data_IF_977628948616
#
_entry.id   IF_977628948616
#
_cell.length_a   1.000
_cell.length_b   1.000
_cell.length_c   1.000
_cell.angle_alpha   90.00
_cell.angle_beta   90.00
_cell.angle_gamma   90.00
#
_symmetry.space_group_name_H-M   'P 1'
#
loop_
_entity.id
_entity.type
_entity.pdbx_description
1 polymer ?
#
# COMPACT_ATOMS: atom_id res chain seq x y z
N UNK A 1 -13.05 25.90 4.31
CA UNK A 1 -11.77 25.73 4.79
C UNK A 1 -10.66 24.53 4.43
N UNK A 2 -9.55 25.04 4.01
CA UNK A 2 -8.38 24.10 4.20
C UNK A 2 -8.45 23.25 5.05
N UNK A 3 -8.46 21.58 4.63
CA UNK A 3 -8.05 20.77 5.32
C UNK A 3 -6.31 20.72 6.07
N UNK A 4 -6.61 21.23 7.32
CA UNK A 4 -5.31 21.59 7.46
C UNK A 4 -4.47 20.85 8.50
N UNK A 5 -4.61 19.03 8.05
CA UNK A 5 -3.56 17.53 8.01
C UNK A 5 -4.56 17.00 7.37
N UNK A 6 -3.59 16.23 6.50
CA UNK A 6 -3.38 15.08 5.46
C UNK A 6 -2.97 13.89 5.60
N UNK A 7 -3.53 13.12 5.77
CA UNK A 7 -2.93 11.63 5.80
C UNK A 7 -3.59 11.10 4.05
N UNK A 8 -1.82 10.75 3.39
CA UNK A 8 -2.09 10.19 2.30
C UNK A 8 -2.68 9.04 2.28
N UNK A 9 -3.97 9.06 1.59
CA UNK A 9 -4.52 7.15 0.65
C UNK A 9 -3.28 6.30 1.12
N UNK A 10 -1.99 6.48 -0.25
CA UNK A 10 -1.34 5.29 -0.34
C UNK A 10 -0.41 5.22 1.03
N UNK A 11 -0.62 5.56 2.14
CA UNK A 11 -0.05 5.23 3.33
C UNK A 11 -0.40 3.67 3.62
N UNK A 12 0.85 2.68 3.72
CA UNK A 12 0.43 1.73 4.19
C UNK A 12 -0.69 1.20 5.22
N UNK A 13 -0.51 1.75 6.22
CA UNK A 13 -1.79 2.08 7.43
C UNK A 13 -3.21 2.52 6.92
N UNK A 14 -4.62 2.64 7.30
CA UNK A 14 -5.50 2.93 7.08
C UNK A 14 -5.59 3.87 8.29
N UNK A 15 -5.60 5.67 8.70
CA UNK A 15 -6.63 6.61 9.60
C UNK A 15 -7.79 6.46 9.76
N UNK A 16 -8.01 7.05 11.06
CA UNK A 16 -9.75 7.55 11.54
C UNK A 16 -9.89 8.67 12.41
N UNK A 17 -10.06 9.44 12.01
CA UNK A 17 -9.89 11.08 12.60
C UNK A 17 -11.02 10.61 14.20
N UNK A 18 -10.19 10.06 15.47
CA UNK A 18 -10.76 9.91 16.17
C UNK A 18 -11.35 11.17 17.91
N UNK A 19 -12.45 10.91 18.19
CA UNK A 19 -13.44 10.18 18.10
C UNK A 19 -14.99 9.86 16.95
N UNK A 20 -14.47 10.83 15.66
CA UNK A 20 -15.83 11.21 15.03
C UNK A 20 -15.71 10.12 13.73
N UNK A 21 -14.47 9.49 13.46
CA UNK A 21 -15.07 8.43 12.30
C UNK A 21 -15.03 6.66 12.99
N UNK A 22 -15.65 5.94 12.71
CA UNK A 22 -15.72 4.79 12.87
C UNK A 22 -14.61 3.49 12.27
N UNK A 23 -14.18 2.90 12.76
CA UNK A 23 -13.09 1.72 12.41
C UNK A 23 -13.95 0.84 11.53
N UNK A 24 -13.03 0.15 10.57
CA UNK A 24 -13.78 -0.46 9.22
C UNK A 24 -14.38 -1.87 10.10
N UNK A 25 -14.23 -2.29 11.26
CA UNK A 25 -15.11 -3.41 11.97
C UNK A 25 -16.33 -2.73 12.49
N UNK A 26 -16.26 -1.64 12.35
CA UNK A 26 -17.98 -0.63 13.32
C UNK A 26 -18.91 -0.53 12.09
N UNK A 27 -18.31 -0.90 10.78
CA UNK A 27 -19.16 -0.98 9.62
C UNK A 27 -19.47 -2.02 9.38
N UNK A 28 -19.41 -3.31 9.23
CA UNK A 28 -19.78 -4.15 8.60
C UNK A 28 -21.43 -4.39 9.34
N UNK A 29 -21.81 -4.77 7.91
CA UNK A 29 -23.28 -5.14 7.93
C UNK A 29 -23.99 -6.07 9.21
N UNK A 30 -24.94 -5.68 10.22
CA UNK A 30 -25.30 -6.78 11.31
C UNK A 30 -25.46 -8.30 10.63
N UNK A 31 -25.60 -8.43 9.25
CA UNK A 31 -26.16 -9.91 8.86
C UNK A 31 -24.59 -10.37 8.26
N UNK A 32 -23.41 -10.20 8.43
CA UNK A 32 -22.13 -10.42 7.69
C UNK A 32 -21.64 -10.82 8.95
N UNK A 33 -20.44 -11.78 9.15
CA UNK A 33 -19.63 -12.35 9.93
C UNK A 33 -18.89 -11.40 10.90
N UNK A 34 -18.76 -10.75 12.30
CA UNK A 34 -18.02 -10.10 12.51
C UNK A 34 -16.17 -10.08 12.62
N UNK A 35 -15.62 -9.83 11.46
CA UNK A 35 -14.14 -9.64 11.41
C UNK A 35 -13.63 -8.38 11.75
N UNK A 36 -12.34 -8.98 12.38
CA UNK A 36 -11.04 -7.55 12.24
C UNK A 36 -10.32 -7.65 11.36
N UNK A 37 -9.61 -6.86 10.59
CA UNK A 37 -8.67 -7.05 9.64
C UNK A 37 -7.01 -6.28 10.22
N UNK A 38 -6.28 -7.18 10.53
CA UNK A 38 -4.62 -7.03 11.39
C UNK A 38 -3.58 -6.71 10.26
N UNK A 39 -3.17 -5.38 10.12
CA UNK A 39 -2.31 -5.22 9.50
C UNK A 39 -0.90 -5.73 9.70
N UNK A 40 0.04 -7.22 9.23
CA UNK A 40 0.96 -7.25 9.88
C UNK A 40 2.10 -6.88 9.55
N UNK A 41 2.83 -6.92 10.31
CA UNK A 41 4.41 -6.47 9.79
C UNK A 41 4.95 -7.43 10.91
N UNK A 42 6.36 -7.76 9.67
CA UNK A 42 7.25 -9.14 10.18
C UNK A 42 8.66 -8.06 11.38
N UNK A 43 8.35 -8.64 12.08
CA UNK A 43 9.63 -7.70 13.25
C UNK A 43 10.93 -8.29 12.41
N UNK A 44 11.93 -6.93 12.80
CA UNK A 44 13.07 -7.34 12.27
C UNK A 44 13.25 -6.77 10.97
N UNK A 45 11.96 -6.78 9.78
CA UNK A 45 12.35 -6.53 8.58
C UNK A 45 11.66 -5.52 8.10
N UNK A 46 10.54 -5.63 8.47
CA UNK A 46 9.55 -4.74 7.78
C UNK A 46 9.92 -3.15 8.94
N UNK A 47 9.30 -2.04 8.17
CA UNK A 47 9.40 -0.52 8.68
C UNK A 47 8.11 -0.07 8.89
N UNK A 48 7.81 0.39 9.56
CA UNK A 48 6.69 1.05 9.70
C UNK A 48 7.15 2.58 9.22
N UNK A 49 6.71 2.87 7.93
CA UNK A 49 7.16 4.18 6.89
C UNK A 49 5.72 4.43 6.47
N UNK A 50 5.23 6.18 7.03
CA UNK A 50 4.05 6.92 6.27
C UNK A 50 4.31 8.34 6.14
N UNK A 51 3.80 8.91 5.43
CA UNK A 51 4.04 10.10 5.59
C UNK A 51 2.06 11.31 5.92
N UNK A 52 2.38 12.26 6.62
CA UNK A 52 0.84 12.81 7.27
C UNK A 52 1.98 14.60 6.55
N UNK A 53 0.74 15.56 5.63
CA UNK A 53 1.40 16.68 4.89
C UNK A 53 0.32 17.69 6.30
N UNK A 54 0.51 18.50 6.64
CA UNK A 54 0.40 19.97 7.36
C UNK A 54 0.53 20.98 6.80
N UNK A 55 -0.08 21.65 6.77
CA UNK A 55 -0.17 23.15 7.30
C UNK A 55 1.14 23.60 7.77
N UNK A 56 2.09 24.14 8.10
CA UNK A 56 2.84 24.78 8.93
C UNK A 56 2.44 25.75 10.14
N UNK A 57 1.55 26.72 9.16
CA UNK A 57 1.38 28.09 9.88
C UNK A 57 0.18 27.87 11.01
N UNK A 58 -0.54 26.53 11.25
CA UNK A 58 -1.20 26.40 11.56
C UNK A 58 -0.81 24.98 12.83
N UNK A 59 -0.13 24.73 12.86
CA UNK A 59 0.47 23.56 13.68
C UNK A 59 1.75 23.82 14.30
N UNK A 60 1.36 23.28 15.79
CA UNK A 60 2.24 23.83 16.87
C UNK A 60 2.68 22.60 17.14
N UNK A 61 2.17 21.36 17.31
CA UNK A 61 3.06 20.43 17.49
C UNK A 61 2.20 19.04 17.17
N UNK A 62 3.01 17.88 16.47
CA UNK A 62 2.97 16.83 16.30
C UNK A 62 3.78 15.52 16.78
N UNK A 63 2.96 14.70 17.32
CA UNK A 63 3.47 13.83 18.13
C UNK A 63 2.75 12.15 17.46
N UNK A 64 4.04 11.29 17.37
CA UNK A 64 3.26 9.67 16.51
C UNK A 64 3.83 8.58 17.73
N UNK A 65 2.95 7.97 18.22
CA UNK A 65 3.65 6.78 18.95
C UNK A 65 2.47 5.65 18.51
N UNK A 66 3.41 4.52 18.81
CA UNK A 66 2.38 3.45 18.70
C UNK A 66 1.58 3.22 20.22
N UNK A 67 0.45 2.71 20.26
CA UNK A 67 -0.58 1.89 21.82
C UNK A 67 -1.19 1.00 21.22
N UNK A 68 -0.30 -0.03 22.38
CA UNK A 68 -0.63 -1.21 22.70
C UNK A 68 -1.92 -1.96 23.19
N UNK A 69 -3.07 -2.55 22.82
CA UNK A 69 -3.94 -2.93 23.49
C UNK A 69 -3.96 -3.13 24.63
N UNK A 70 -2.79 -3.86 25.64
CA UNK A 70 -2.35 -3.32 26.78
C UNK A 70 -1.73 -1.83 27.37
N UNK A 71 -2.46 -0.94 26.90
CA UNK A 71 -1.55 0.77 27.19
C UNK A 71 -0.36 0.97 27.11
N UNK A 72 -0.11 -0.07 26.80
CA UNK A 72 1.82 0.48 26.32
C UNK A 72 1.88 1.41 25.23
N UNK A 73 2.56 2.72 25.58
CA UNK A 73 3.01 3.78 24.30
C UNK A 73 4.47 3.48 24.37
N UNK A 74 4.68 3.73 23.05
CA UNK A 74 6.41 3.34 22.35
C UNK A 74 6.68 4.98 21.43
N UNK A 75 7.31 5.55 21.51
CA UNK A 75 7.35 6.52 20.48
C UNK A 75 7.71 6.06 18.66
N UNK A 76 7.40 6.85 17.96
CA UNK A 76 7.69 7.18 16.90
C UNK A 76 8.36 8.16 16.18
N UNK A 77 9.65 7.96 15.39
CA UNK A 77 10.12 9.29 15.30
C UNK A 77 9.86 10.50 13.96
N UNK A 78 9.02 11.22 13.90
CA UNK A 78 9.01 11.52 12.60
C UNK A 78 9.91 13.44 11.99
N UNK A 79 9.94 13.31 10.86
CA UNK A 79 10.94 14.48 10.21
C UNK A 79 10.19 14.95 9.20
N UNK A 80 10.14 16.40 9.19
CA UNK A 80 10.02 16.89 7.68
C UNK A 80 10.57 16.97 6.36
N UNK A 81 10.59 16.29 6.07
CA UNK A 81 11.23 16.23 4.61
C UNK A 81 11.10 17.15 3.16
N UNK A 82 10.36 17.89 2.63
CA UNK A 82 10.07 18.94 1.87
C UNK A 82 9.09 18.81 2.41
N UNK A 83 8.10 20.07 1.21
CA UNK A 83 7.13 20.53 1.02
C UNK A 83 6.33 20.71 -0.40
N UNK A 84 4.76 20.25 -0.58
CA UNK A 84 3.76 20.54 -1.90
C UNK A 84 3.49 21.18 -1.20
N UNK A 85 3.01 21.89 -2.63
CA UNK A 85 1.29 22.57 -2.39
C UNK A 85 1.00 23.24 -1.11
N UNK A 86 2.16 24.31 -0.01
CA UNK A 86 1.80 24.59 0.62
C UNK A 86 1.58 23.71 2.21
N UNK A 87 1.62 22.75 2.08
CA UNK A 87 2.05 21.55 3.36
C UNK A 87 3.12 21.63 3.35
N UNK A 88 3.84 21.19 4.37
CA UNK A 88 4.94 20.40 5.07
C UNK A 88 4.72 18.70 5.08
N UNK A 89 5.59 18.27 4.51
CA UNK A 89 5.29 16.96 4.26
C UNK A 89 6.66 16.57 5.43
N UNK A 90 5.73 15.34 5.97
CA UNK A 90 6.22 14.86 7.56
C UNK A 90 6.49 13.03 6.95
N UNK A 91 8.14 12.87 7.02
CA UNK A 91 8.22 11.13 6.89
C UNK A 91 7.80 10.79 8.54
N UNK A 92 7.26 9.69 9.03
CA UNK A 92 7.40 9.10 10.25
C UNK A 92 7.78 7.49 9.68
N UNK A 93 8.65 7.35 10.89
CA UNK A 93 9.81 5.84 11.06
C UNK A 93 9.70 5.63 12.24
N UNK A 94 9.77 4.31 12.35
CA UNK A 94 10.27 3.60 13.73
C UNK A 94 11.67 3.03 13.67
N UNK A 95 12.44 4.11 14.19
CA UNK A 95 13.73 4.09 14.50
C UNK A 95 14.42 2.58 15.28
N UNK A 96 13.57 1.61 15.85
CA UNK A 96 13.76 1.02 16.59
C UNK A 96 12.49 -0.49 16.60
N UNK A 97 12.09 -0.31 15.46
CA UNK A 97 11.04 -1.27 15.37
C UNK A 97 10.95 -3.05 15.85
N UNK A 98 12.07 -3.26 15.43
CA UNK A 98 12.60 -4.94 16.03
C UNK A 98 12.72 -4.88 17.50
N UNK A 99 12.45 -3.27 18.41
CA UNK A 99 12.54 -3.56 19.70
C UNK A 99 11.04 -4.16 20.44
N UNK A 100 9.77 -3.41 19.47
CA UNK A 100 8.82 -3.93 19.85
C UNK A 100 8.60 -5.28 20.14
N UNK A 101 7.70 -5.97 20.98
CA UNK A 101 6.99 -7.19 21.20
C UNK A 101 6.24 -7.56 20.17
N UNK A 102 6.03 -9.00 20.14
CA UNK A 102 5.03 -9.59 19.26
C UNK A 102 3.53 -9.10 19.67
N UNK A 103 2.38 -8.58 19.27
CA UNK A 103 1.17 -7.96 20.26
C UNK A 103 0.62 -6.72 18.59
N UNK A 104 -0.47 -6.66 19.28
CA UNK A 104 -1.15 -5.51 18.44
C UNK A 104 -1.24 -3.79 18.73
N UNK A 105 -1.42 -3.34 18.13
CA UNK A 105 -0.83 -1.72 18.24
C UNK A 105 -1.59 -0.87 17.09
N UNK A 106 -2.05 0.22 17.41
CA UNK A 106 -2.40 0.90 16.82
C UNK A 106 -1.53 2.38 16.54
N UNK A 107 -1.18 2.72 15.48
CA UNK A 107 -0.09 3.85 15.60
C UNK A 107 -1.50 4.82 15.10
N UNK A 108 -0.90 6.29 16.26
CA UNK A 108 -1.42 7.32 16.91
C UNK A 108 -0.57 8.49 16.75
N UNK A 109 -1.54 9.20 15.95
CA UNK A 109 -1.22 10.69 15.77
C UNK A 109 -2.05 11.60 16.08
N UNK A 110 -1.24 12.40 16.61
CA UNK A 110 -1.57 13.51 17.77
C UNK A 110 -1.37 15.32 16.77
N UNK A 111 -1.69 16.02 16.40
CA UNK A 111 -1.65 17.14 16.27
C UNK A 111 -2.49 18.07 16.94
N UNK A 112 -1.48 19.39 17.35
CA UNK A 112 -1.56 20.46 18.15
C UNK A 112 -2.35 21.47 17.29
N UNK A 113 -3.01 22.09 16.78
CA UNK A 113 -3.67 23.27 15.56
C UNK A 113 -4.34 23.84 16.06
N UNK A 114 -3.02 25.55 15.72
CA UNK A 114 -3.53 26.84 16.60
C UNK A 114 -4.50 27.00 15.35
N UNK A 115 -6.08 27.62 16.24
CA UNK A 115 -6.62 28.32 15.22
C UNK A 115 -7.13 30.30 15.34
N UNK A 116 -6.41 30.44 16.65
CA UNK A 116 -6.21 31.91 16.34
C UNK A 116 -6.83 32.35 17.66
N UNK A 117 -7.66 31.43 18.83
CA UNK A 117 -8.44 31.56 19.73
C UNK A 117 -7.37 30.60 20.90
N UNK A 118 -7.13 29.25 20.73
CA UNK A 118 -7.09 28.19 21.42
C UNK A 118 -6.26 27.16 20.44
N UNK A 119 -5.92 26.46 21.43
CA UNK A 119 -4.78 25.62 20.47
C UNK A 119 -5.85 23.56 20.43
N UNK A 120 -6.11 23.18 19.46
CA UNK A 120 -6.83 21.97 19.76
C UNK A 120 -6.31 20.84 19.13
N UNK A 121 -5.94 19.65 19.79
CA UNK A 121 -5.67 18.41 19.74
C UNK A 121 -6.53 17.81 18.86
N UNK A 122 -6.05 17.51 17.60
CA UNK A 122 -6.49 16.58 16.42
C UNK A 122 -5.50 15.37 16.96
N UNK A 123 -6.71 14.47 16.90
CA UNK A 123 -6.15 12.82 17.44
C UNK A 123 -6.75 11.79 15.97
N UNK A 124 -6.07 11.22 15.15
CA UNK A 124 -6.05 10.28 13.94
C UNK A 124 -5.02 9.03 14.67
N UNK A 125 -6.54 7.64 14.53
CA UNK A 125 -6.06 6.22 15.01
C UNK A 125 -5.90 5.54 13.73
N UNK A 126 -5.15 4.31 13.58
CA UNK A 126 -4.95 3.14 12.58
C UNK A 126 -6.06 2.65 12.83
N UNK A 127 -5.99 1.56 11.54
CA UNK A 127 -6.74 -0.06 11.84
C UNK A 127 -5.37 -0.58 12.64
N UNK A 128 -5.75 -1.47 13.45
CA UNK A 128 -5.09 -2.13 14.26
C UNK A 128 -3.58 -2.83 13.41
N UNK A 129 -2.90 -2.77 13.79
CA UNK A 129 -1.44 -3.76 13.25
C UNK A 129 -1.22 -4.93 14.26
N UNK A 130 -0.71 -5.84 13.18
CA UNK A 130 -0.32 -6.51 14.06
C UNK A 130 1.57 -7.15 14.21
N UNK A 131 2.07 -7.18 15.42
CA UNK A 131 3.84 -7.50 15.08
C UNK A 131 3.89 -8.70 15.18
N UNK A 132 4.57 -9.40 14.05
CA UNK A 132 5.05 -10.97 14.17
C UNK A 132 6.06 -11.58 13.71
N UNK A 133 6.70 -12.98 14.72
CA UNK A 133 8.17 -12.69 13.69
C UNK A 133 8.71 -13.31 12.56
N UNK A 134 7.80 -13.89 12.31
CA UNK A 134 7.20 -14.09 10.44
C UNK A 134 6.45 -14.16 10.12
N UNK A 135 6.52 -13.91 8.60
CA UNK A 135 4.72 -14.11 7.65
C UNK A 135 5.53 -15.27 6.32
N UNK A 136 5.31 -16.25 6.32
CA UNK A 136 5.23 -16.65 4.88
C UNK A 136 4.28 -16.43 4.10
N UNK A 137 4.98 -17.09 2.72
CA UNK A 137 3.32 -16.72 1.78
C UNK A 137 3.15 -14.87 1.53
N UNK A 138 3.99 -13.89 1.85
CA UNK A 138 3.54 -12.65 1.82
C UNK A 138 4.52 -12.32 0.25
N UNK A 139 3.48 -11.42 0.04
CA UNK A 139 4.05 -9.94 -1.27
C UNK A 139 4.87 -8.78 -0.63
N UNK A 140 6.21 -8.78 -0.46
CA UNK A 140 6.45 -6.88 -0.50
C UNK A 140 6.13 -6.17 -1.36
N UNK A 141 5.46 -5.40 -1.58
CA UNK A 141 4.89 -4.69 -3.04
C UNK A 141 5.90 -3.65 -2.26
N UNK A 142 7.26 -2.92 -2.91
CA UNK A 142 7.89 -1.99 -2.85
C UNK A 142 7.13 -0.69 -4.06
N UNK A 143 6.92 0.33 -3.56
CA UNK A 143 6.21 1.69 -4.73
C UNK A 143 6.72 2.67 -4.42
N UNK A 144 6.75 3.20 -6.03
CA UNK A 144 7.24 4.95 -6.03
C UNK A 144 6.21 4.90 -7.23
N UNK A 145 6.70 6.47 -7.76
CA UNK A 145 6.09 6.95 -8.81
C UNK A 145 6.75 8.28 -9.75
N UNK A 146 7.02 8.30 -10.88
CA UNK A 146 7.50 9.45 -11.46
C UNK A 146 7.00 10.85 -11.30
N UNK A 147 5.60 11.01 -10.80
CA UNK A 147 5.30 12.11 -10.26
C UNK A 147 4.36 12.13 -8.67
N UNK A 148 4.15 13.01 -8.49
CA UNK A 148 3.19 13.12 -7.22
C UNK A 148 2.25 13.01 -7.73
N UNK A 149 1.47 11.50 -7.30
CA UNK A 149 0.06 11.59 -7.75
C UNK A 149 -0.76 10.52 -6.57
N UNK A 150 -2.11 10.70 -6.52
CA UNK A 150 -3.02 10.22 -5.80
C UNK A 150 -2.89 10.87 -3.81
N UNK A 151 -2.52 12.50 -4.32
CA UNK A 151 -2.04 12.90 -2.70
C UNK A 151 -1.01 12.55 -1.68
N UNK A 152 0.14 12.01 -2.49
CA UNK A 152 1.26 11.09 -2.05
C UNK A 152 2.35 11.93 -2.82
N UNK A 153 3.28 11.89 -1.79
CA UNK A 153 4.41 13.24 -2.17
C UNK A 153 5.22 11.71 -1.98
N UNK A 154 5.54 11.89 -3.45
CA UNK A 154 7.05 10.72 -3.63
C UNK A 154 8.35 11.81 -3.89
N UNK A 155 7.94 13.20 -4.34
CA UNK A 155 9.35 14.05 -4.06
C UNK A 155 9.26 15.31 -3.62
N UNK A 156 9.14 15.27 -2.35
CA UNK A 156 8.77 16.09 -1.46
C UNK A 156 9.17 17.49 -1.14
N UNK A 157 10.38 17.59 -1.97
CA UNK A 157 10.92 18.76 -2.50
C UNK A 157 10.72 19.41 -3.74
N UNK A 158 10.34 18.27 -4.44
CA UNK A 158 10.15 18.55 -6.21
C UNK A 158 11.77 18.01 -7.29
N UNK A 159 12.83 17.39 -6.20
CA UNK A 159 13.75 17.10 -6.97
C UNK A 159 14.04 15.91 -7.48
N UNK A 160 14.83 15.24 -8.09
CA UNK A 160 14.51 13.53 -8.52
C UNK A 160 15.43 12.78 -7.38
N UNK A 161 16.64 13.84 -6.68
CA UNK A 161 17.12 12.98 -5.83
C UNK A 161 16.35 13.03 -3.85
N UNK A 162 15.18 13.83 -4.53
CA UNK A 162 14.03 13.32 -3.59
C UNK A 162 13.04 12.08 -3.54
N UNK A 163 13.36 11.66 -4.42
CA UNK A 163 12.63 10.29 -4.90
C UNK A 163 12.08 9.50 -3.51
N UNK A 164 10.63 8.75 -3.31
CA UNK A 164 11.20 8.09 -1.88
C UNK A 164 10.46 6.81 -2.47
N UNK A 165 10.10 5.86 -1.71
CA UNK A 165 9.97 4.53 -2.37
C UNK A 165 9.22 4.21 -0.59
N UNK A 166 8.13 3.13 -0.70
CA UNK A 166 7.14 2.84 -0.08
C UNK A 166 7.10 1.38 -0.21
N UNK A 167 6.77 1.06 1.18
CA UNK A 167 6.91 -0.48 1.36
C UNK A 167 5.21 -1.35 1.97
N UNK A 168 4.64 -1.78 1.65
CA UNK A 168 3.61 -2.69 1.90
C UNK A 168 3.86 -4.38 1.67
N UNK A 169 3.65 -4.42 2.90
CA UNK A 169 3.68 -6.15 2.89
C UNK A 169 2.22 -7.16 2.92
N UNK A 170 1.80 -8.04 1.83
CA UNK A 170 0.38 -8.19 2.46
C UNK A 170 0.25 -9.74 2.22
N UNK A 171 0.01 -10.87 3.20
CA UNK A 171 -0.14 -12.28 2.71
C UNK A 171 -1.20 -12.04 0.95
N UNK A 172 -0.05 -13.22 0.46
CA UNK A 172 -0.44 -13.37 -0.73
C UNK A 172 1.12 -14.41 -1.35
N UNK A 173 0.35 -14.04 -2.42
CA UNK A 173 1.62 -15.08 -4.09
C UNK A 173 0.92 -15.43 -5.02
N UNK A 174 1.65 -16.18 -6.36
CA UNK A 174 1.18 -16.51 -7.04
C UNK A 174 1.08 -18.24 -7.07
N UNK A 175 -0.39 -17.97 -7.13
CA UNK A 175 -0.51 -20.18 -7.08
C UNK A 175 -0.09 -20.99 -8.24
N UNK A 176 0.17 -21.71 -7.94
CA UNK A 176 0.36 -22.79 -8.65
C UNK A 176 -0.18 -22.87 -10.46
N UNK A 177 -1.37 -22.76 -10.02
CA UNK A 177 -2.37 -22.26 -11.29
C UNK A 177 -2.49 -21.03 -11.93
N UNK A 178 -1.78 -19.85 -11.39
CA UNK A 178 -1.55 -19.09 -11.78
C UNK A 178 -0.85 -18.79 -12.39
N UNK A 179 0.17 -19.35 -12.82
CA UNK A 179 1.19 -19.32 -14.27
C UNK A 179 0.98 -19.46 -15.60
N UNK A 180 0.63 -18.49 -16.25
CA UNK A 180 -0.09 -18.51 -17.73
C UNK A 180 0.68 -18.00 -18.81
N UNK A 181 1.37 -19.02 -19.49
CA UNK A 181 2.28 -18.56 -20.24
C UNK A 181 1.33 -18.72 -21.69
N UNK A 182 1.68 -17.59 -21.99
CA UNK A 182 0.98 -17.11 -23.44
C UNK A 182 2.02 -16.54 -24.80
N UNK A 183 1.60 -16.08 -25.86
CA UNK A 183 1.98 -15.12 -27.24
C UNK A 183 1.76 -14.42 -27.59
N UNK A 184 2.44 -13.42 -28.79
CA UNK A 184 1.33 -12.58 -29.09
C UNK A 184 2.24 -12.63 -30.21
N UNK A 185 1.69 -13.24 -31.72
CA UNK A 185 1.61 -13.57 -32.60
C UNK A 185 1.15 -12.72 -33.52
N UNK A 186 1.77 -12.42 -34.97
CA UNK A 186 1.70 -12.06 -36.19
C UNK A 186 1.48 -12.91 -36.83
N UNK A 187 0.31 -12.56 -38.01
CA UNK A 187 0.25 -13.67 -38.75
C UNK A 187 -0.19 -13.12 -40.06
N UNK A 188 0.55 -13.48 -41.81
CA UNK A 188 0.17 -12.89 -42.88
C UNK A 188 -0.90 -14.28 -43.07
N UNK A 189 -2.08 -13.81 -44.28
CA UNK A 189 -2.80 -14.47 -44.60
C UNK A 189 -3.42 -13.98 -45.91
N UNK A 190 -2.67 -15.09 -46.82
CA UNK A 190 -3.23 -14.76 -48.51
C UNK A 190 -4.47 -14.28 -49.07
N UNK A 191 -4.80 -14.39 -50.02
CA UNK A 191 -5.76 -14.41 -50.73
C UNK A 191 -6.46 -15.64 -51.10
N UNK A 192 -5.79 -16.95 -50.86
CA UNK A 192 -6.45 -18.43 -50.66
C UNK A 192 -6.59 -19.14 -49.30
N UNK A 193 -6.46 -18.06 -48.14
CA UNK A 193 -6.34 -18.32 -46.93
C UNK A 193 -5.25 -19.04 -46.55
N UNK A 194 -4.12 -19.39 -46.80
CA UNK A 194 -2.98 -19.87 -46.35
C UNK A 194 -2.63 -18.82 -45.08
N UNK A 195 -1.96 -19.08 -44.33
CA UNK A 195 -1.76 -18.31 -42.76
C UNK A 195 -0.24 -19.19 -42.66
N UNK A 196 0.65 -17.56 -42.95
CA UNK A 196 2.03 -18.15 -42.46
C UNK A 196 2.60 -17.28 -40.89
N UNK A 197 2.56 -17.33 -40.11
CA UNK A 197 3.58 -16.72 -39.15
C UNK A 197 4.89 -16.23 -39.15
N UNK A 198 4.24 -14.71 -38.98
CA UNK A 198 5.81 -13.88 -38.92
C UNK A 198 6.77 -13.22 -37.74
N UNK A 199 6.37 -13.55 -36.88
CA UNK A 199 6.81 -13.10 -35.51
C UNK A 199 5.52 -13.94 -34.28
N UNK A 200 6.04 -14.59 -33.76
CA UNK A 200 6.25 -14.82 -31.74
C UNK A 200 6.63 -14.58 -30.85
N UNK A 201 5.98 -13.32 -29.92
CA UNK A 201 6.92 -13.62 -28.39
C UNK A 201 6.13 -13.72 -27.78
N UNK A 202 6.79 -14.51 -26.55
CA UNK A 202 6.39 -15.12 -25.45
C UNK A 202 6.75 -14.89 -24.21
N UNK A 203 5.43 -14.78 -23.58
CA UNK A 203 5.06 -13.71 -21.99
C UNK A 203 4.43 -14.73 -21.25
N UNK A 204 4.78 -14.31 -19.91
CA UNK A 204 4.74 -14.86 -19.18
C UNK A 204 3.64 -14.47 -18.18
N UNK A 205 2.42 -14.32 -18.03
CA UNK A 205 1.42 -13.76 -17.05
C UNK A 205 1.17 -14.62 -15.62
N UNK A 206 0.97 -13.37 -14.50
CA UNK A 206 0.93 -14.18 -13.04
C UNK A 206 -0.01 -13.88 -12.60
N UNK A 207 -0.89 -14.84 -12.29
CA UNK A 207 -1.72 -14.13 -11.43
C UNK A 207 -1.56 -14.17 -10.06
N UNK A 208 -1.44 -12.41 -9.58
CA UNK A 208 -1.19 -12.88 -7.91
C UNK A 208 -2.40 -12.83 -7.34
N UNK A 209 -2.63 -13.07 -6.02
CA UNK A 209 -3.40 -13.26 -5.08
C UNK A 209 -3.28 -12.74 -3.60
N UNK A 210 -3.86 -11.59 -3.29
CA UNK A 210 -4.05 -10.67 -2.00
C UNK A 210 -4.78 -11.17 -1.01
N UNK A 211 -4.26 -11.50 0.56
CA UNK A 211 -4.71 -12.01 1.23
C UNK A 211 -5.68 -12.91 1.36
N UNK A 212 -5.14 -14.31 0.67
CA UNK A 212 -5.77 -15.56 0.87
C UNK A 212 -6.10 -15.98 2.20
N UNK A 213 -7.31 -16.36 1.93
CA UNK A 213 -7.77 -17.32 3.49
C UNK A 213 -8.31 -15.91 4.30
N UNK A 214 -7.76 -15.39 4.85
CA UNK A 214 -8.09 -14.48 6.28
C UNK A 214 -8.83 -13.30 5.09
N UNK A 215 -8.88 -12.78 4.33
CA UNK A 215 -9.00 -12.05 3.02
C UNK A 215 -8.65 -10.73 3.11
N UNK A 216 -8.63 -9.43 2.86
CA UNK A 216 -8.57 -8.15 2.49
C UNK A 216 -9.82 -6.82 2.97
N UNK A 217 -10.20 -6.31 3.42
CA UNK A 217 -10.75 -5.24 3.23
C UNK A 217 -10.82 -4.74 2.27
N UNK A 218 -12.51 -3.98 1.69
CA UNK A 218 -12.51 -2.93 0.38
C UNK A 218 -11.29 -1.93 0.72
N UNK A 219 -11.12 -1.07 1.78
CA UNK A 219 -10.39 -0.33 1.60
C UNK A 219 -8.62 -0.62 1.02
N UNK A 220 -8.40 -1.75 1.31
CA UNK A 220 -6.94 -1.90 1.71
C UNK A 220 -7.38 -2.64 -0.11
N UNK A 221 -8.09 -3.17 0.05
CA UNK A 221 -7.97 -3.49 -2.12
C UNK A 221 -8.17 -1.86 -2.86
N UNK A 222 -8.87 -1.24 -2.45
CA UNK A 222 -8.81 -0.15 -2.91
C UNK A 222 -7.22 0.63 -3.18
N UNK A 223 -6.52 0.20 -2.09
CA UNK A 223 -5.26 1.22 -1.89
C UNK A 223 -4.47 0.08 -3.06
N UNK A 224 -4.43 -1.43 -3.53
CA UNK A 224 -3.69 -2.13 -3.59
C UNK A 224 -3.81 -1.45 -5.00
N UNK A 225 -5.32 -0.96 -5.36
CA UNK A 225 -5.74 -0.98 -6.83
C UNK A 225 -4.89 0.31 -7.33
N UNK A 226 -4.51 1.59 -6.58
CA UNK A 226 -3.84 2.49 -6.89
C UNK A 226 -2.26 2.31 -6.34
N UNK A 227 -1.84 1.84 -6.02
CA UNK A 227 -0.69 1.13 -5.51
C UNK A 227 -0.09 0.41 -7.07
N UNK A 228 -1.05 -0.71 -7.47
CA UNK A 228 -0.77 -1.19 -8.70
C UNK A 228 -0.91 0.16 -10.00
N UNK A 229 -1.10 1.22 -10.15
CA UNK A 229 -2.03 2.16 -10.77
C UNK A 229 -0.31 2.67 -11.38
N UNK A 230 0.66 2.51 -10.18
CA UNK A 230 2.07 3.45 -9.77
C UNK A 230 2.51 3.05 -11.49
N UNK A 231 4.03 3.18 -11.88
CA UNK A 231 4.92 3.44 -12.26
C UNK A 231 6.00 2.56 -12.08
N UNK A 232 6.51 2.87 -11.04
CA UNK A 232 7.61 2.11 -9.92
C UNK A 232 6.91 0.60 -8.98
N UNK A 233 6.62 -0.14 -9.51
CA UNK A 233 6.45 -1.38 -8.70
C UNK A 233 7.09 -2.30 -8.95
N UNK A 234 7.66 -3.07 -7.76
CA UNK A 234 8.45 -3.99 -6.98
C UNK A 234 7.59 -5.34 -6.64
N UNK A 235 7.53 -6.29 -6.83
CA UNK A 235 6.74 -7.59 -5.98
C UNK A 235 7.96 -8.30 -5.18
N UNK A 236 8.26 -8.77 -4.19
CA UNK A 236 9.57 -9.51 -4.06
C UNK A 236 10.80 -9.18 -4.69
N UNK A 237 11.02 -7.45 -4.89
CA UNK A 237 11.87 -7.02 -5.58
C UNK A 237 12.03 -7.30 -7.40
N UNK A 238 11.30 -7.98 -7.78
CA UNK A 238 10.55 -8.64 -9.17
C UNK A 238 9.94 -6.78 -9.65
N UNK A 239 9.97 -6.70 -10.99
CA UNK A 239 9.15 -5.37 -11.36
C UNK A 239 8.29 -5.72 -12.56
N UNK A 240 7.13 -5.35 -12.26
CA UNK A 240 5.68 -5.82 -12.75
C UNK A 240 4.44 -4.76 -13.03
N UNK A 241 4.07 -5.15 -14.02
CA UNK A 241 2.82 -4.09 -14.62
C UNK A 241 1.49 -4.98 -14.74
N UNK A 242 0.29 -4.28 -14.43
CA UNK A 242 -0.73 -5.25 -14.71
C UNK A 242 -0.78 -5.53 -16.24
N UNK A 243 -1.18 -6.61 -16.35
CA UNK A 243 -1.78 -7.41 -17.67
C UNK A 243 -2.65 -5.95 -18.33
N UNK A 244 -2.79 -6.69 -19.80
CA UNK A 244 -3.39 -5.49 -20.64
C UNK A 244 -5.23 -5.77 -20.10
N UNK A 245 -6.00 -4.66 -19.65
CA UNK A 245 -7.26 -4.93 -19.15
C UNK A 245 -7.15 -5.50 -17.95
N UNK A 246 -6.35 -5.86 -17.10
CA UNK A 246 -6.44 -6.68 -15.85
C UNK A 246 -7.47 -5.79 -14.89
N UNK A 247 -8.12 -6.71 -14.23
CA UNK A 247 -8.80 -6.06 -13.06
C UNK A 247 -7.87 -6.63 -11.86
N UNK A 248 -8.57 -5.65 -10.90
CA UNK A 248 -8.41 -6.42 -9.11
C UNK A 248 -9.48 -6.87 -8.72
N UNK A 249 -9.62 -8.06 -8.99
CA UNK A 249 -10.94 -9.23 -8.66
C UNK A 249 -11.35 -9.60 -7.33
N UNK A 250 -12.44 -9.54 -6.75
CA UNK A 250 -12.69 -9.96 -5.13
C UNK A 250 -13.08 -11.87 -5.71
N UNK A 251 -12.16 -12.48 -4.74
CA UNK A 251 -12.73 -13.85 -4.25
C UNK A 251 -13.66 -14.03 -2.87
N UNK A 252 -14.75 -13.74 -3.31
CA UNK A 252 -15.73 -13.53 -2.22
C UNK A 252 -16.06 -14.70 -1.60
N UNK A 253 -16.42 -15.36 0.14
CA UNK A 253 -17.31 -15.94 0.59
C UNK A 253 -18.63 -14.78 1.13
N UNK A 254 -19.96 -15.78 0.79
CA UNK A 254 -21.19 -15.41 0.99
C UNK A 254 -21.05 -14.89 2.61
N UNK A 255 -22.02 -13.74 2.84
CA UNK A 255 -21.42 -12.98 4.52
C UNK A 255 -20.15 -12.99 5.25
N UNK A 256 -19.06 -12.99 4.27
CA UNK A 256 -17.94 -12.77 5.09
C UNK A 256 -17.50 -11.50 4.49
N UNK A 257 -17.16 -10.61 5.49
CA UNK A 257 -17.01 -8.78 5.21
C UNK A 257 -15.32 -8.93 3.81
N UNK A 258 -14.50 -9.54 4.33
CA UNK A 258 -13.37 -9.69 3.89
C UNK A 258 -13.45 -10.20 2.35
N UNK A 259 -12.27 -9.86 1.62
CA UNK A 259 -12.69 -11.25 0.52
C UNK A 259 -10.80 -10.64 -0.08
N UNK A 260 -10.54 -12.54 -0.82
CA UNK A 260 -9.41 -12.82 -1.39
C UNK A 260 -9.12 -11.80 -2.84
N UNK A 261 -8.10 -11.25 -3.00
CA UNK A 261 -8.26 -10.58 -4.10
C UNK A 261 -6.95 -10.45 -5.62
N UNK A 262 -7.49 -11.13 -7.11
CA UNK A 262 -6.90 -11.77 -7.43
C UNK A 262 -6.51 -10.47 -8.77
N UNK A 263 -5.70 -10.77 -9.32
CA UNK A 263 -5.33 -9.37 -10.74
C UNK A 263 -3.72 -10.57 -11.49
N UNK A 264 -4.27 -10.22 -12.96
CA UNK A 264 -2.79 -11.13 -13.47
C UNK A 264 -2.21 -9.48 -14.05
N UNK A 265 -0.52 -9.71 -13.69
CA UNK A 265 0.64 -9.24 -14.04
C UNK A 265 1.46 -9.33 -15.05
N UNK A 266 2.55 -9.07 -15.40
CA UNK A 266 3.23 -9.36 -16.32
C UNK A 266 4.61 -8.67 -16.13
N UNK A 267 5.97 -9.17 -15.95
CA UNK A 267 6.72 -8.68 -15.73
C UNK A 267 7.41 -7.56 -16.68
N UNK A 268 8.23 -6.41 -15.98
CA UNK A 268 8.02 -5.19 -17.09
C UNK A 268 9.44 -5.37 -17.81
N UNK A 269 10.46 -6.27 -17.46
CA UNK A 269 11.66 -6.60 -17.87
C UNK A 269 11.74 -8.04 -18.25
N UNK A 270 12.12 -8.41 -19.52
CA UNK A 270 11.99 -9.77 -19.67
C UNK A 270 13.63 -9.86 -19.97
N UNK A 271 14.60 -10.81 -19.23
CA UNK A 271 15.58 -10.97 -19.18
C UNK A 271 16.37 -12.15 -20.41
N UNK A 272 15.70 -12.06 -21.50
CA UNK A 272 15.72 -12.44 -22.97
C UNK A 272 16.40 -11.93 -24.08
N UNK A 273 16.88 -10.50 -23.65
CA UNK A 273 17.63 -9.89 -24.26
C UNK A 273 19.34 -10.29 -23.80
N UNK A 274 20.07 -11.13 -24.51
CA UNK A 274 21.60 -10.89 -24.98
C UNK A 274 21.71 -9.85 -25.57
N UNK A 275 22.38 -8.60 -25.04
CA UNK A 275 23.07 -7.18 -25.67
C UNK A 275 24.53 -8.02 -26.06
N UNK A 276 24.82 -8.53 -27.56
CA UNK A 276 26.42 -8.67 -27.59
C UNK A 276 26.61 -7.60 -27.86
N UNK A 277 27.55 -7.13 -26.84
CA UNK A 277 28.69 -5.72 -26.58
C UNK A 277 29.61 -5.45 -28.39
#
# INVERSE_FOLDING_TARGET
MPQVIKIPHLNHLHFHRYPSESFAPDVIPSFEEDRIYLQKFVRNIDEIYFQVHVIPDFVTSIGFYLEGVDGTTLPLTGSSVGSLNGYDIWHIYSDNFWTLPAGVYFVVLEVTVNMGLDDIVKKYVSEPVKMVESLPESLLIKYSHGRNEFDFAFYPDGTPESKRSYFLRIEGGVMSDGFNPGSKDSYFVDQDREVLLLDSRPFNVYEFTFGPGSGLPNWMADKINRILSLSDIRINNESYVKNEGAKLEPVRDKGYPLAGWKIEMVKSETDDAIIED
#
